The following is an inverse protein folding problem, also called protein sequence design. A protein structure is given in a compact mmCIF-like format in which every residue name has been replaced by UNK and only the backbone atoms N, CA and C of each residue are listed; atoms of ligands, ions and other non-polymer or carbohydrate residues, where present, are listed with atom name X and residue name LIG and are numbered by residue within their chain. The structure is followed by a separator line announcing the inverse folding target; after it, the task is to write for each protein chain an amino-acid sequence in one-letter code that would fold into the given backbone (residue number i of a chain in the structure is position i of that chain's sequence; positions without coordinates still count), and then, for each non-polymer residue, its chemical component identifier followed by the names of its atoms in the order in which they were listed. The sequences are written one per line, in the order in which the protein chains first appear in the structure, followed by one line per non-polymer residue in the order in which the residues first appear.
data_IF_648428316273
#
_entry.id   IF_648428316273
#
_cell.length_a   1.000
_cell.length_b   1.000
_cell.length_c   1.000
_cell.angle_alpha   90.00
_cell.angle_beta   90.00
_cell.angle_gamma   90.00
#
_symmetry.space_group_name_H-M   'P 1'
#
loop_
_entity.id
_entity.type
_entity.pdbx_description
1 polymer ?
#
# COMPACT_ATOMS: atom_id res chain seq x y z
N UNK A 1 -11.18 -2.62 -19.34
CA UNK A 1 -11.04 -2.20 -18.68
C UNK A 1 -10.26 -2.86 -18.11
N UNK A 2 -10.45 -2.63 -17.92
CA UNK A 2 -10.05 -2.79 -17.18
C UNK A 2 -9.65 -3.90 -16.41
N UNK A 3 -9.00 -4.39 -16.23
CA UNK A 3 -9.44 -4.96 -15.55
C UNK A 3 -8.85 -5.11 -14.44
N UNK A 4 -8.99 -5.38 -14.00
CA UNK A 4 -8.31 -5.21 -12.57
C UNK A 4 -7.69 -5.77 -12.64
N UNK A 5 -7.34 -5.99 -11.84
CA UNK A 5 -6.48 -6.21 -11.77
C UNK A 5 -6.39 -7.35 -11.18
N UNK A 6 -6.41 -7.64 -11.46
CA UNK A 6 -6.54 -8.54 -11.02
C UNK A 6 -5.84 -9.40 -10.86
N UNK A 7 -5.65 -9.78 -10.40
CA UNK A 7 -4.91 -10.19 -9.42
C UNK A 7 -4.39 -11.25 -9.51
N UNK A 8 -3.96 -11.72 -10.47
CA UNK A 8 -3.52 -13.10 -10.43
C UNK A 8 -2.18 -12.63 -11.27
N UNK A 9 -1.59 -11.49 -10.81
CA UNK A 9 -0.55 -11.51 -11.95
C UNK A 9 0.36 -11.04 -10.40
N UNK A 10 -0.23 -11.67 -9.50
CA UNK A 10 0.93 -11.77 -8.29
C UNK A 10 2.83 -12.10 -8.11
N UNK A 11 2.67 -12.64 -9.45
CA UNK A 11 3.81 -13.49 -9.01
C UNK A 11 4.85 -12.20 -9.38
N UNK A 12 4.35 -11.45 -10.17
CA UNK A 12 5.68 -10.51 -10.50
C UNK A 12 5.60 -9.58 -9.34
N UNK A 13 4.94 -9.13 -8.22
CA UNK A 13 5.02 -8.29 -7.27
C UNK A 13 5.79 -8.72 -6.11
N UNK A 14 6.41 -7.63 -5.61
CA UNK A 14 7.52 -7.68 -4.70
C UNK A 14 6.90 -8.17 -3.16
N UNK A 15 7.00 -8.40 -2.46
CA UNK A 15 6.74 -8.21 -1.05
C UNK A 15 6.83 -6.83 -0.20
N UNK A 16 6.14 -6.59 0.61
CA UNK A 16 7.05 -5.11 1.55
C UNK A 16 7.58 -6.26 2.67
N UNK A 17 8.87 -5.77 2.84
CA UNK A 17 9.22 -6.42 3.72
C UNK A 17 9.44 -5.00 5.58
N UNK A 18 8.41 -3.84 4.79
CA UNK A 18 8.47 -2.61 5.62
C UNK A 18 7.94 -1.70 5.14
N UNK A 19 7.16 -1.22 5.90
CA UNK A 19 6.23 0.38 5.42
C UNK A 19 6.60 1.28 6.88
N UNK A 20 6.34 2.53 6.33
CA UNK A 20 6.20 3.40 7.45
C UNK A 20 5.31 4.53 6.64
N UNK A 21 4.64 5.55 7.37
CA UNK A 21 4.02 6.96 6.98
C UNK A 21 4.44 7.64 7.89
N UNK A 22 4.33 9.07 7.26
CA UNK A 22 4.44 10.36 7.85
C UNK A 22 4.13 11.85 6.80
N UNK A 23 4.54 12.52 7.34
CA UNK A 23 4.47 13.57 6.34
C UNK A 23 5.53 15.13 6.46
N UNK A 24 5.70 15.35 5.61
CA UNK A 24 6.97 16.80 5.18
C UNK A 24 6.14 17.68 6.40
N UNK A 25 7.22 18.23 7.19
CA UNK A 25 6.90 19.64 8.06
C UNK A 25 6.34 20.48 7.23
N UNK A 26 6.77 21.03 5.92
CA UNK A 26 6.15 21.96 5.48
C UNK A 26 5.01 21.49 4.40
N UNK A 27 4.77 20.56 4.32
CA UNK A 27 3.53 20.17 3.48
C UNK A 27 2.55 19.29 4.12
N UNK A 28 1.66 19.50 5.60
CA UNK A 28 1.21 18.75 6.49
C UNK A 28 0.21 17.91 5.76
N UNK A 29 -0.37 18.28 4.71
CA UNK A 29 -1.70 18.34 4.01
C UNK A 29 -1.35 16.98 2.88
N UNK A 30 0.20 16.25 2.70
CA UNK A 30 0.14 15.46 2.36
C UNK A 30 1.09 13.99 2.89
N UNK A 31 0.46 13.14 2.34
CA UNK A 31 1.13 12.02 3.21
C UNK A 31 2.33 11.24 2.27
N UNK A 32 3.29 10.52 2.89
CA UNK A 32 4.36 9.81 2.54
C UNK A 32 4.57 8.61 2.70
N UNK A 33 3.84 7.24 1.88
CA UNK A 33 4.24 6.09 2.28
C UNK A 33 5.64 5.57 1.99
N UNK A 34 6.52 4.58 2.72
CA UNK A 34 7.54 4.10 1.86
C UNK A 34 7.45 3.22 2.19
N UNK A 35 7.64 2.05 1.31
CA UNK A 35 7.53 1.09 1.02
C UNK A 35 8.81 0.16 1.15
N UNK A 36 9.10 -0.31 1.40
CA UNK A 36 10.90 -1.26 1.29
C UNK A 36 10.29 -2.69 0.49
N UNK A 37 10.83 -2.90 -0.20
CA UNK A 37 11.30 -4.61 -0.41
C UNK A 37 12.36 -5.08 -0.93
N UNK A 38 12.30 -5.88 -1.44
CA UNK A 38 14.00 -6.46 -1.85
C UNK A 38 14.18 -5.67 -2.76
N UNK A 39 13.88 -5.15 -3.52
CA UNK A 39 14.68 -4.03 -4.72
C UNK A 39 15.02 -2.32 -3.54
N UNK A 40 14.66 -2.37 -2.42
CA UNK A 40 14.78 -0.85 -1.59
C UNK A 40 13.65 -0.39 -1.16
N UNK A 41 13.57 0.93 -1.15
CA UNK A 41 12.70 1.50 -0.58
C UNK A 41 12.19 2.67 -1.38
N UNK A 42 10.97 2.92 -1.60
CA UNK A 42 10.37 3.47 -2.52
C UNK A 42 9.25 4.63 -1.70
N UNK A 43 9.22 5.69 -2.39
CA UNK A 43 8.25 6.93 -1.29
C UNK A 43 7.17 7.21 -2.25
N UNK A 44 6.05 7.30 -1.93
CA UNK A 44 4.94 8.15 -2.50
C UNK A 44 4.04 8.80 -1.93
N UNK A 45 4.05 9.83 -2.79
CA UNK A 45 2.69 11.24 -1.50
C UNK A 45 1.68 10.74 -2.10
N UNK A 46 1.01 11.23 -1.27
CA UNK A 46 -1.02 11.24 -1.37
C UNK A 46 -1.07 12.17 -0.60
N UNK A 47 -2.33 13.05 -1.35
CA UNK A 47 -3.04 13.99 -0.91
C UNK A 47 -3.97 13.47 0.27
N UNK A 48 -4.93 14.33 1.19
CA UNK A 48 -5.77 13.52 2.11
C UNK A 48 -6.63 12.32 1.51
N UNK A 49 -7.25 12.78 0.77
CA UNK A 49 -8.23 12.37 -0.01
C UNK A 49 -7.89 11.00 -0.26
N UNK A 50 -6.64 10.65 -1.42
CA UNK A 50 -6.39 9.60 -1.75
C UNK A 50 -5.93 8.76 -0.78
N UNK A 51 -5.37 9.19 -0.02
CA UNK A 51 -4.81 8.28 1.24
C UNK A 51 -6.12 7.41 1.99
N UNK A 52 -6.84 8.27 2.32
CA UNK A 52 -8.24 7.45 2.86
C UNK A 52 -8.66 6.15 2.34
N UNK A 53 -8.72 6.91 0.92
CA UNK A 53 -9.59 6.23 -0.32
C UNK A 53 -8.71 4.58 -0.16
N UNK A 54 -7.21 5.09 -0.39
CA UNK A 54 -6.50 3.59 -0.28
C UNK A 54 -6.37 2.90 0.62
N UNK A 55 -6.33 3.35 2.24
CA UNK A 55 -6.29 2.92 3.54
C UNK A 55 -7.85 2.40 3.27
N UNK A 56 -8.73 2.68 2.80
CA UNK A 56 -10.21 2.11 2.76
C UNK A 56 -10.22 0.85 1.91
N UNK A 57 -9.67 1.28 0.74
CA UNK A 57 -9.46 -0.06 -0.58
C UNK A 57 -9.04 -1.36 -0.16
N UNK A 58 -7.58 -0.96 0.88
CA UNK A 58 -6.82 -1.54 1.31
C UNK A 58 -7.49 -2.60 2.60
N UNK A 59 -8.32 -1.85 3.22
CA UNK A 59 -8.94 -2.87 4.17
C UNK A 59 -9.53 -3.76 3.90
N UNK A 60 -10.70 -3.08 2.51
CA UNK A 60 -11.78 -3.84 2.05
C UNK A 60 -10.71 -5.13 1.63
N UNK A 61 -9.86 -5.52 1.28
CA UNK A 61 -9.79 -6.21 0.18
C UNK A 61 -8.54 -7.16 1.44
N UNK A 62 -8.11 -6.64 1.78
CA UNK A 62 -7.32 -7.37 3.17
C UNK A 62 -8.19 -8.00 4.12
N UNK A 63 -9.15 -7.81 4.07
CA UNK A 63 -10.74 -8.41 4.77
C UNK A 63 -11.54 -9.71 4.43
N UNK A 64 -10.63 -9.92 2.58
CA UNK A 64 -11.38 -11.17 2.13
C UNK A 64 -10.16 -12.29 2.28
N UNK A 65 -9.10 -11.65 2.83
CA UNK A 65 -7.97 -12.85 2.60
C UNK A 65 -8.04 -13.82 3.63
N UNK A 66 -7.66 -14.63 3.56
CA UNK A 66 -7.41 -15.83 4.45
C UNK A 66 -6.95 -15.46 5.66
N UNK A 67 -7.27 -16.26 6.57
CA UNK A 67 -6.67 -15.29 7.61
C UNK A 67 -4.98 -16.56 7.45
N UNK A 68 -4.17 -16.06 8.14
CA UNK A 68 -2.45 -16.94 8.45
C UNK A 68 -2.60 -17.91 9.28
N UNK A 69 -2.20 -18.87 8.93
CA UNK A 69 -2.55 -20.14 10.29
C UNK A 69 -1.41 -18.94 10.76
N UNK A 70 -1.48 -19.68 11.60
CA UNK A 70 -0.81 -19.34 12.89
C UNK A 70 -0.56 -20.28 13.80
N UNK A 71 0.81 -20.19 13.89
CA UNK A 71 0.77 -21.72 14.54
C UNK A 71 0.73 -22.08 15.60
#
# INVERSE_FOLDING_TARGET
MTKPMTTNRSTSADYVTAFATGWPDKQPDIMVLSLTTQKGVQDFAFNKEQALLIARTIKKTAAKLANPKTA
#
